data_IF_030113783796
#
_entry.id   IF_030113783796
#
_cell.length_a   1.000
_cell.length_b   1.000
_cell.length_c   1.000
_cell.angle_alpha   90.00
_cell.angle_beta   90.00
_cell.angle_gamma   90.00
#
_symmetry.space_group_name_H-M   'P 1'
#
loop_
_entity.id
_entity.type
_entity.pdbx_description
1 polymer ?
#
# COMPACT_ATOMS: atom_id res chain seq x y z
N UNK A 1 -8.26 -0.78 18.25
CA UNK A 1 -7.62 0.29 18.07
C UNK A 1 -6.61 0.43 16.26
N UNK A 2 -6.95 0.53 15.66
CA UNK A 2 -6.16 0.56 14.15
C UNK A 2 -5.24 2.24 14.61
N UNK A 3 -3.60 1.62 15.28
CA UNK A 3 -3.18 2.96 15.76
C UNK A 3 -1.99 2.64 14.82
N UNK A 4 -1.57 3.77 14.09
CA UNK A 4 -0.63 3.53 13.05
C UNK A 4 0.84 3.54 13.50
N UNK A 5 1.25 2.37 13.22
CA UNK A 5 2.71 1.78 13.69
C UNK A 5 4.01 1.98 12.98
N UNK A 6 4.65 2.37 13.20
CA UNK A 6 6.09 2.05 12.73
C UNK A 6 7.32 1.23 13.19
N UNK A 7 7.52 0.51 11.79
CA UNK A 7 8.36 -0.25 12.49
C UNK A 7 9.68 -0.29 11.57
N UNK A 8 10.78 -0.49 11.94
CA UNK A 8 12.42 -0.59 11.16
C UNK A 8 12.30 -1.53 10.13
N UNK A 9 12.17 -1.34 9.14
CA UNK A 9 12.49 -2.27 7.44
C UNK A 9 13.51 -2.99 7.79
N UNK A 10 14.76 -2.73 8.38
CA UNK A 10 15.19 -4.00 8.87
C UNK A 10 15.11 -5.08 9.87
N UNK A 11 13.99 -5.35 10.22
CA UNK A 11 13.24 -5.96 11.34
C UNK A 11 12.33 -7.04 10.20
N UNK A 12 12.31 -6.12 9.47
CA UNK A 12 10.94 -6.74 7.97
C UNK A 12 11.98 -7.55 7.19
N UNK A 13 13.05 -7.16 6.59
CA UNK A 13 14.22 -7.62 5.51
C UNK A 13 14.34 -9.06 5.56
N UNK A 14 14.78 -10.17 6.99
CA UNK A 14 14.56 -11.11 6.87
C UNK A 14 13.74 -12.40 5.96
N UNK A 15 12.69 -11.78 5.74
CA UNK A 15 10.97 -12.01 5.12
C UNK A 15 10.90 -11.08 3.89
N UNK A 16 11.73 -10.67 3.57
CA UNK A 16 12.11 -9.48 1.88
C UNK A 16 12.75 -10.07 0.92
N UNK A 17 13.72 -10.58 1.33
CA UNK A 17 14.63 -10.60 1.07
C UNK A 17 15.41 -12.06 0.29
N UNK A 18 15.91 -12.29 -0.50
CA UNK A 18 16.33 -13.59 -1.45
C UNK A 18 17.92 -14.26 -1.46
N UNK A 19 17.89 -15.04 -0.78
CA UNK A 19 18.65 -16.04 0.16
C UNK A 19 20.12 -15.62 -1.12
N UNK A 20 19.46 -15.70 -2.58
CA UNK A 20 20.29 -16.29 -3.26
C UNK A 20 21.01 -15.16 -3.81
N UNK A 21 20.78 -14.08 -4.05
CA UNK A 21 21.37 -12.98 -4.42
C UNK A 21 21.49 -11.53 -3.32
N UNK A 22 20.97 -12.04 -2.41
CA UNK A 22 21.16 -11.07 -1.16
C UNK A 22 20.42 -9.78 -1.00
N UNK A 23 19.86 -9.56 -2.27
CA UNK A 23 18.91 -8.37 -2.41
C UNK A 23 17.09 -9.13 -2.13
N UNK A 24 16.26 -8.02 -2.38
CA UNK A 24 14.99 -7.90 -2.17
C UNK A 24 14.08 -8.99 -3.28
N UNK A 25 13.46 -9.39 -3.16
CA UNK A 25 12.56 -10.16 -3.48
C UNK A 25 12.14 -9.29 -4.78
N UNK A 26 12.18 -9.74 -6.23
CA UNK A 26 12.06 -8.99 -7.59
C UNK A 26 11.53 -10.35 -8.07
N UNK A 27 10.08 -10.18 -9.00
CA UNK A 27 9.33 -11.37 -9.10
C UNK A 27 9.81 -12.81 -8.59
N UNK A 28 8.67 -12.42 -6.62
CA UNK A 28 8.55 -13.46 -6.20
C UNK A 28 8.31 -14.98 -6.95
N UNK A 29 9.12 -16.13 -6.48
CA UNK A 29 8.88 -17.07 -6.99
C UNK A 29 8.80 -18.09 -5.86
N UNK A 30 7.85 -18.95 -5.44
CA UNK A 30 7.89 -20.10 -4.56
C UNK A 30 8.05 -21.49 -5.26
N UNK A 31 8.44 -22.11 -4.42
CA UNK A 31 8.71 -23.71 -4.61
C UNK A 31 7.40 -24.26 -3.94
N UNK A 32 6.95 -25.14 -4.05
CA UNK A 32 5.02 -25.39 -3.76
C UNK A 32 5.58 -26.36 -2.74
N UNK A 33 6.55 -27.24 -2.99
CA UNK A 33 6.76 -28.67 -1.85
C UNK A 33 7.48 -27.97 -0.83
N UNK A 34 7.77 -26.65 -0.52
CA UNK A 34 8.31 -26.34 0.68
C UNK A 34 8.66 -24.84 0.66
N UNK A 35 7.60 -24.24 0.16
CA UNK A 35 6.91 -22.79 0.14
C UNK A 35 7.90 -21.84 0.57
N UNK A 36 9.22 -22.16 0.11
CA UNK A 36 10.55 -21.39 0.01
C UNK A 36 10.33 -20.47 -0.61
N UNK A 37 10.76 -19.12 -0.73
CA UNK A 37 10.77 -17.86 -2.26
C UNK A 37 12.03 -17.16 -2.02
N UNK A 38 12.16 -17.03 -3.37
CA UNK A 38 13.09 -16.33 -3.84
C UNK A 38 13.18 -15.44 -5.60
N UNK A 39 13.72 -14.66 -5.81
CA UNK A 39 13.79 -13.68 -7.19
C UNK A 39 13.42 -15.15 -8.50
N UNK A 40 12.51 -14.35 -9.24
CA UNK A 40 12.75 -15.32 -10.47
C UNK A 40 13.30 -15.98 -10.91
N UNK A 41 14.47 -15.18 -11.40
CA UNK A 41 15.95 -15.36 -12.41
C UNK A 41 16.63 -15.97 -11.40
N UNK A 42 16.59 -15.88 -10.22
CA UNK A 42 17.90 -16.29 -9.18
C UNK A 42 17.66 -17.72 -9.24
N UNK A 43 15.89 -18.43 -8.83
CA UNK A 43 15.87 -19.48 -8.23
C UNK A 43 15.48 -20.26 -9.91
N UNK A 44 15.30 -20.01 -11.13
CA UNK A 44 15.47 -20.48 -12.15
C UNK A 44 16.59 -21.16 -12.42
N UNK A 45 17.41 -19.98 -12.55
CA UNK A 45 19.60 -20.10 -12.80
C UNK A 45 19.50 -21.56 -12.25
N UNK A 46 19.25 -21.44 -11.23
CA UNK A 46 19.77 -22.32 -9.73
C UNK A 46 19.10 -24.07 -10.46
N UNK A 47 18.12 -24.01 -10.97
CA UNK A 47 17.58 -24.61 -10.97
C UNK A 47 17.72 -25.49 -12.39
N UNK A 48 18.20 -25.13 -12.81
CA UNK A 48 19.28 -25.44 -13.99
C UNK A 48 20.55 -26.70 -13.65
N UNK A 49 21.02 -26.07 -12.54
CA UNK A 49 21.81 -27.41 -11.87
C UNK A 49 21.77 -28.34 -10.48
N UNK A 50 20.63 -27.50 -10.02
CA UNK A 50 20.40 -28.42 -8.91
C UNK A 50 18.40 -28.51 -9.01
N UNK A 51 17.97 -29.61 -8.34
CA UNK A 51 16.88 -30.05 -8.01
C UNK A 51 16.36 -30.11 -6.60
N UNK A 52 16.93 -29.48 -5.87
CA UNK A 52 16.95 -29.75 -4.12
C UNK A 52 16.61 -28.51 -4.26
N UNK A 53 15.81 -27.88 -2.74
CA UNK A 53 15.81 -26.19 -2.71
C UNK A 53 17.00 -26.12 -2.03
N UNK A 54 17.23 -24.60 -2.15
CA UNK A 54 18.66 -23.69 -1.41
C UNK A 54 18.51 -23.70 0.29
N UNK A 55 17.49 -23.96 0.71
CA UNK A 55 17.27 -23.58 2.05
C UNK A 55 16.97 -24.62 2.64
N UNK A 56 16.41 -25.79 2.45
CA UNK A 56 15.77 -27.02 3.31
C UNK A 56 16.56 -28.52 2.83
N UNK A 57 16.90 -28.37 1.15
CA UNK A 57 17.28 -29.49 0.50
C UNK A 57 16.53 -30.39 0.31
N UNK A 58 15.06 -30.13 -0.08
CA UNK A 58 13.89 -30.80 0.02
C UNK A 58 14.01 -31.12 -1.35
N UNK A 59 13.84 -32.17 -2.01
CA UNK A 59 13.43 -32.35 -3.36
C UNK A 59 12.62 -31.69 -4.11
N UNK A 60 12.99 -30.46 -5.20
CA UNK A 60 11.21 -29.52 -6.19
C UNK A 60 10.80 -30.79 -7.10
N UNK A 61 11.17 -31.46 -7.57
CA UNK A 61 11.01 -32.36 -8.45
C UNK A 61 11.81 -33.44 -9.29
N UNK A 62 11.17 -34.76 -9.44
CA UNK A 62 12.02 -35.57 -9.71
C UNK A 62 13.34 -35.86 -10.63
N UNK A 63 12.35 -34.88 -11.96
CA UNK A 63 12.89 -34.84 -13.20
C UNK A 63 12.81 -33.45 -13.86
N UNK A 64 11.88 -32.70 -13.47
CA UNK A 64 11.80 -31.02 -14.12
C UNK A 64 11.57 -30.49 -13.22
N UNK A 65 12.72 -29.27 -12.10
CA UNK A 65 12.15 -28.84 -10.81
C UNK A 65 11.49 -27.52 -11.51
N UNK A 66 11.42 -26.86 -12.77
CA UNK A 66 10.76 -25.59 -13.17
C UNK A 66 9.05 -26.06 -12.56
N UNK A 67 8.73 -26.96 -12.78
CA UNK A 67 7.42 -27.80 -12.75
C UNK A 67 6.65 -27.30 -11.58
N UNK A 68 7.45 -27.42 -10.30
CA UNK A 68 7.25 -27.22 -9.15
C UNK A 68 7.45 -25.62 -8.28
N UNK A 69 7.95 -24.32 -9.05
CA UNK A 69 7.73 -23.00 -8.77
C UNK A 69 6.53 -22.60 -9.68
N UNK A 70 6.13 -21.14 -8.98
CA UNK A 70 5.02 -20.50 -9.06
C UNK A 70 5.56 -19.33 -8.75
N UNK A 71 5.17 -18.23 -9.47
CA UNK A 71 4.94 -16.93 -9.14
C UNK A 71 3.97 -16.32 -8.09
N UNK A 72 4.65 -15.78 -7.50
CA UNK A 72 4.07 -15.85 -6.00
C UNK A 72 3.97 -14.23 -5.82
N UNK A 73 2.64 -13.90 -6.61
CA UNK A 73 1.81 -12.43 -6.39
C UNK A 73 1.67 -11.52 -5.40
N UNK A 74 1.43 -12.14 -4.44
CA UNK A 74 0.91 -11.53 -3.11
C UNK A 74 2.35 -11.47 -2.27
N UNK A 75 3.33 -11.97 -2.08
CA UNK A 75 4.30 -12.12 -1.37
C UNK A 75 5.17 -10.87 -2.29
N UNK A 76 5.26 -10.64 -3.46
CA UNK A 76 5.89 -9.73 -4.55
C UNK A 76 5.07 -8.11 -4.11
N UNK A 77 3.74 -8.10 -4.24
CA UNK A 77 2.71 -7.37 -3.53
C UNK A 77 2.87 -6.57 -2.43
N UNK A 78 3.79 -7.26 -1.54
CA UNK A 78 3.70 -7.14 -0.05
C UNK A 78 5.49 -6.73 -0.12
N UNK A 79 6.06 -6.72 -0.32
CA UNK A 79 7.71 -6.25 -0.79
C UNK A 79 7.78 -4.99 -1.00
N UNK A 80 6.97 -4.90 -2.55
CA UNK A 80 6.65 -3.80 -3.22
C UNK A 80 5.80 -2.97 -2.54
N UNK A 81 5.00 -2.62 -1.60
CA UNK A 81 4.33 -1.95 -0.80
C UNK A 81 5.18 -1.55 1.10
N UNK A 82 6.02 -2.48 0.98
CA UNK A 82 6.87 -2.41 2.29
C UNK A 82 7.71 -1.63 2.31
N UNK A 83 8.63 -2.06 1.25
CA UNK A 83 10.11 -1.67 0.84
C UNK A 83 9.84 -0.11 0.00
N UNK A 84 10.77 1.34 0.84
CA UNK A 84 9.89 2.68 -0.13
C UNK A 84 10.32 2.24 -1.48
N UNK A 85 10.13 2.73 -2.91
CA UNK A 85 10.81 3.19 -4.00
C UNK A 85 11.19 1.81 -4.63
N UNK A 86 10.74 0.81 -3.87
CA UNK A 86 11.71 -0.83 -4.84
C UNK A 86 11.22 -0.82 -6.13
N UNK A 87 9.76 -0.83 -6.00
CA UNK A 87 8.71 -0.89 -7.40
C UNK A 87 9.17 0.57 -8.62
N UNK A 88 9.16 1.29 -7.91
CA UNK A 88 9.49 2.52 -8.96
C UNK A 88 11.17 2.41 -9.34
N UNK A 89 11.98 2.33 -8.36
CA UNK A 89 13.49 1.67 -8.84
C UNK A 89 13.67 0.68 -10.20
N UNK A 90 12.86 -0.47 -9.87
CA UNK A 90 12.43 -1.85 -10.55
C UNK A 90 12.29 -1.48 -12.35
N UNK A 91 11.10 -0.61 -11.94
CA UNK A 91 10.56 -0.12 -13.06
C UNK A 91 11.37 0.71 -14.01
N UNK A 92 12.18 1.70 -13.24
CA UNK A 92 12.94 2.32 -14.16
C UNK A 92 14.32 1.50 -14.64
N UNK A 93 14.77 0.71 -13.83
CA UNK A 93 15.97 -0.29 -14.12
C UNK A 93 15.47 -1.00 -15.53
N UNK A 94 14.30 -1.44 -15.73
CA UNK A 94 13.55 -2.15 -16.68
C UNK A 94 13.40 -1.34 -17.46
N UNK A 95 13.07 0.21 -17.81
CA UNK A 95 13.32 0.83 -19.13
C UNK A 95 14.21 1.55 -19.09
N UNK A 96 15.11 1.86 -18.39
CA UNK A 96 16.76 2.07 -18.83
C UNK A 96 17.19 0.98 -19.51
N UNK A 97 17.05 -0.12 -19.06
CA UNK A 97 17.81 -1.51 -19.67
C UNK A 97 17.34 -1.29 -21.46
N UNK A 98 15.56 -1.65 -21.94
CA UNK A 98 15.24 -1.67 -23.27
C UNK A 98 15.46 -0.39 -23.80
N UNK A 99 15.57 0.77 -23.08
CA UNK A 99 15.91 1.88 -24.19
C UNK A 99 17.36 1.83 -24.27
N UNK A 100 18.28 1.59 -24.10
CA UNK A 100 19.58 1.37 -24.21
C UNK A 100 19.72 0.04 -25.32
N UNK A 101 18.92 -0.83 -25.36
CA UNK A 101 18.93 -2.55 -26.39
C UNK A 101 17.69 -2.27 -27.24
N UNK A 102 17.36 -1.63 -28.18
CA UNK A 102 16.89 -1.65 -29.45
C UNK A 102 16.50 -2.55 -29.86
N UNK A 103 16.28 -4.00 -29.52
CA UNK A 103 16.18 -4.94 -30.35
C UNK A 103 14.50 -5.68 -30.52
N UNK A 104 14.56 -6.49 -31.50
CA UNK A 104 13.37 -7.01 -31.99
C UNK A 104 12.73 -8.02 -31.16
N UNK A 105 13.27 -8.02 -29.80
CA UNK A 105 12.52 -9.15 -28.77
C UNK A 105 12.63 -8.47 -27.69
N UNK A 106 12.56 -7.41 -27.84
CA UNK A 106 12.02 -6.11 -26.70
C UNK A 106 10.39 -5.92 -27.30
N UNK A 107 9.97 -6.66 -28.31
CA UNK A 107 8.40 -6.79 -28.42
C UNK A 107 7.77 -7.57 -28.14
N UNK A 108 8.32 -8.61 -27.63
CA UNK A 108 7.94 -10.13 -27.26
C UNK A 108 7.47 -10.13 -25.70
N UNK A 109 7.98 -9.47 -24.86
CA UNK A 109 8.08 -9.32 -23.30
C UNK A 109 5.77 -8.16 -22.94
N UNK A 110 5.73 -8.55 -21.62
CA UNK A 110 4.34 -7.65 -21.17
C UNK A 110 5.32 -6.08 -21.15
N UNK A 111 4.08 -5.26 -21.08
CA UNK A 111 4.01 -3.54 -20.57
C UNK A 111 5.15 -3.84 -19.63
N UNK A 112 4.70 -4.80 -17.71
CA UNK A 112 5.40 -4.36 -16.80
C UNK A 112 7.00 -4.96 -17.10
N UNK A 113 6.96 -5.90 -17.84
CA UNK A 113 8.73 -6.34 -18.25
C UNK A 113 9.28 -5.35 -18.56
N UNK A 114 8.42 -4.56 -19.55
CA UNK A 114 9.94 -3.42 -19.77
C UNK A 114 9.21 -2.14 -19.17
N UNK A 115 8.84 -2.22 -18.32
CA UNK A 115 8.47 -0.94 -17.40
C UNK A 115 7.63 0.03 -17.61
N UNK A 116 6.95 -0.60 -18.53
CA UNK A 116 6.10 0.32 -19.06
C UNK A 116 4.18 -0.05 -18.08
N UNK A 117 4.66 0.67 -17.22
CA UNK A 117 3.17 0.84 -15.98
C UNK A 117 2.23 1.64 -16.22
N UNK A 118 0.90 1.88 -16.96
CA UNK A 118 0.04 2.69 -17.15
C UNK A 118 0.31 3.06 -15.63
N UNK A 119 -0.27 4.34 -15.67
CA UNK A 119 -0.78 4.91 -14.64
C UNK A 119 -2.18 4.34 -13.66
N UNK A 120 -2.71 3.68 -14.55
CA UNK A 120 -4.05 2.85 -14.38
C UNK A 120 -3.65 1.82 -13.60
N UNK A 121 -2.91 1.15 -13.71
CA UNK A 121 -1.89 -0.28 -13.20
C UNK A 121 -1.14 -0.05 -12.05
N UNK A 122 -1.21 1.35 -11.62
CA UNK A 122 -0.03 1.66 -10.48
C UNK A 122 -1.09 1.24 -9.39
N UNK A 123 -0.82 0.09 -8.83
CA UNK A 123 -1.49 -0.70 -7.78
C UNK A 123 -0.55 -0.28 -6.29
N UNK A 124 0.18 0.58 -6.64
CA UNK A 124 1.47 1.04 -5.47
C UNK A 124 1.09 2.47 -5.52
N UNK A 125 0.63 2.79 -4.14
CA UNK A 125 0.31 4.25 -4.03
C UNK A 125 1.53 4.41 -2.88
N UNK A 126 2.09 5.32 -2.87
CA UNK A 126 3.63 6.19 -1.88
C UNK A 126 2.85 7.08 -1.44
N UNK A 127 3.13 7.34 0.28
CA UNK A 127 3.10 8.55 0.78
C UNK A 127 2.50 9.86 0.11
N UNK A 128 3.98 10.36 -0.56
CA UNK A 128 4.67 11.40 -1.49
C UNK A 128 3.51 11.63 -2.87
N UNK A 129 3.18 10.71 -3.00
CA UNK A 129 2.21 10.65 -3.77
C UNK A 129 1.23 11.66 -3.94
N UNK A 130 0.67 12.10 -5.61
CA UNK A 130 -0.08 13.19 -5.08
C UNK A 130 -1.93 12.92 -5.62
N UNK A 131 -3.02 12.80 -5.03
CA UNK A 131 -3.81 11.93 -5.10
C UNK A 131 -5.17 12.60 -5.95
N UNK A 132 -5.83 12.28 -7.04
CA UNK A 132 -6.43 13.19 -7.60
C UNK A 132 -8.10 12.52 -6.78
N UNK A 133 -8.75 13.52 -6.38
CA UNK A 133 -9.74 13.22 -5.97
C UNK A 133 -11.16 14.32 -6.09
N UNK A 134 -12.86 13.53 -5.63
CA UNK A 134 -13.80 14.32 -5.73
C UNK A 134 -14.57 14.38 -4.74
N UNK A 135 -14.82 15.45 -4.16
CA UNK A 135 -15.80 15.70 -3.15
C UNK A 135 -17.09 16.95 -3.66
N UNK A 136 -18.36 15.85 -3.16
CA UNK A 136 -19.83 16.33 -3.59
C UNK A 136 -20.49 16.49 -1.96
N UNK A 137 -21.46 17.09 -2.07
CA UNK A 137 -22.22 17.22 -0.61
C UNK A 137 -23.21 16.02 -0.98
N UNK A 138 -23.86 15.35 0.17
CA UNK A 138 -24.21 14.44 0.34
C UNK A 138 -25.84 14.57 0.42
N UNK A 139 -26.51 14.66 -0.30
CA UNK A 139 -28.24 14.72 -0.38
C UNK A 139 -28.60 13.69 -0.47
N UNK A 140 -29.33 13.17 0.77
CA UNK A 140 -30.20 11.89 1.18
C UNK A 140 -31.68 12.75 0.07
N UNK A 141 -31.87 13.30 -0.34
CA UNK A 141 -33.15 13.68 -1.08
C UNK A 141 -32.87 13.16 -2.36
N UNK A 142 -31.27 13.60 -2.83
CA UNK A 142 -31.37 13.05 -3.96
C UNK A 142 -31.23 11.23 -4.55
N UNK A 143 -31.03 10.58 -3.50
CA UNK A 143 -31.16 9.19 -3.73
C UNK A 143 -32.46 8.62 -3.81
N UNK A 144 -33.26 9.18 -3.16
CA UNK A 144 -34.69 8.80 -2.75
C UNK A 144 -35.32 9.07 -4.59
N UNK A 145 -35.11 10.25 -5.18
CA UNK A 145 -35.72 10.81 -6.39
C UNK A 145 -34.79 9.97 -7.16
N UNK A 146 -33.56 9.25 -7.15
CA UNK A 146 -33.20 8.69 -8.56
C UNK A 146 -33.71 7.08 -8.78
N UNK A 147 -34.44 6.94 -7.18
CA UNK A 147 -35.04 4.99 -6.78
C UNK A 147 -36.34 5.73 -8.15
N UNK A 148 -36.82 6.45 -7.70
CA UNK A 148 -38.32 6.72 -8.38
C UNK A 148 -38.49 7.40 -10.37
N UNK A 149 -36.94 7.35 -10.48
CA UNK A 149 -36.99 7.68 -11.56
C UNK A 149 -36.21 6.85 -12.81
N UNK A 150 -37.11 6.21 -13.03
CA UNK A 150 -36.94 4.94 -14.19
C UNK A 150 -37.26 5.80 -15.52
N UNK A 151 -38.44 6.53 -15.47
CA UNK A 151 -38.78 7.47 -16.72
C UNK A 151 -38.63 8.79 -16.85
N UNK A 152 -37.86 8.97 -17.06
CA UNK A 152 -37.51 10.70 -17.87
C UNK A 152 -36.01 10.77 -18.40
N UNK A 153 -35.61 11.34 -19.25
CA UNK A 153 -34.81 11.55 -20.13
C UNK A 153 -33.83 12.53 -19.65
N UNK A 154 -32.68 12.24 -19.44
CA UNK A 154 -30.63 12.59 -18.96
C UNK A 154 -30.89 14.47 -19.00
N UNK A 155 -31.55 14.77 -18.27
CA UNK A 155 -31.25 16.55 -17.77
C UNK A 155 -29.89 16.40 -17.55
N UNK A 156 -28.72 17.36 -17.98
CA UNK A 156 -27.36 17.34 -17.58
C UNK A 156 -27.35 17.58 -16.19
N UNK A 157 -26.78 16.25 -15.58
CA UNK A 157 -26.71 16.62 -14.03
C UNK A 157 -25.68 17.36 -14.04
N UNK A 158 -25.80 18.22 -13.37
CA UNK A 158 -25.55 19.67 -12.82
C UNK A 158 -24.05 19.02 -12.05
N UNK A 159 -23.16 18.96 -12.42
CA UNK A 159 -22.20 18.36 -11.52
C UNK A 159 -21.19 19.38 -10.48
N UNK A 160 -22.51 18.61 -9.26
CA UNK A 160 -22.02 19.81 -7.99
C UNK A 160 -20.76 18.92 -7.50
N UNK A 161 -19.70 18.64 -7.69
CA UNK A 161 -18.67 17.68 -7.75
C UNK A 161 -17.46 18.65 -7.93
N UNK A 162 -16.29 19.41 -6.82
CA UNK A 162 -15.32 19.61 -6.38
C UNK A 162 -14.59 18.86 -6.49
N UNK A 163 -13.01 19.22 -7.43
CA UNK A 163 -11.90 18.45 -7.81
C UNK A 163 -10.94 19.00 -6.70
N UNK A 164 -9.70 17.69 -6.29
CA UNK A 164 -8.77 18.32 -5.78
C UNK A 164 -7.59 17.52 -5.78
N UNK A 165 -6.65 17.89 -6.32
CA UNK A 165 -5.23 17.27 -5.87
C UNK A 165 -4.43 17.36 -4.58
N UNK A 166 -4.27 16.05 -3.66
CA UNK A 166 -4.01 16.40 -2.27
C UNK A 166 -2.97 15.06 -2.08
N UNK A 167 -1.71 15.20 -1.85
CA UNK A 167 -0.50 14.36 -0.91
C UNK A 167 -1.59 13.17 -0.33
N UNK A 168 -0.96 12.41 -0.50
CA UNK A 168 -1.82 10.62 -0.53
C UNK A 168 -1.75 10.48 1.61
N UNK A 169 -0.63 11.23 1.58
CA UNK A 169 -1.16 11.15 3.42
C UNK A 169 -1.37 12.32 3.88
N UNK A 170 -2.21 13.18 3.27
CA UNK A 170 -3.63 13.95 3.89
C UNK A 170 -4.39 12.96 4.34
N UNK A 171 -5.23 13.33 5.72
CA UNK A 171 -5.85 12.56 6.53
C UNK A 171 -7.23 13.24 6.01
N UNK A 172 -8.52 12.57 6.16
CA UNK A 172 -9.65 12.83 6.56
C UNK A 172 -10.17 14.23 7.66
N UNK A 173 -9.79 13.95 8.77
CA UNK A 173 -9.06 15.35 9.80
C UNK A 173 -9.47 16.82 8.70
N UNK A 174 -7.81 16.52 7.54
CA UNK A 174 -7.34 17.62 7.25
C UNK A 174 -8.87 18.20 5.91
N UNK A 175 -9.71 16.90 5.71
CA UNK A 175 -10.84 17.41 4.80
C UNK A 175 -11.87 18.02 5.38
N UNK A 176 -11.87 17.59 6.88
CA UNK A 176 -13.15 18.23 7.50
C UNK A 176 -12.70 19.28 8.19
N UNK A 177 -11.32 19.85 8.43
CA UNK A 177 -10.92 21.01 8.63
C UNK A 177 -11.08 22.02 7.07
N UNK A 178 -10.82 21.65 5.76
CA UNK A 178 -11.05 22.05 4.64
C UNK A 178 -12.35 22.45 4.46
N UNK A 179 -13.23 21.35 4.38
CA UNK A 179 -14.91 22.05 4.17
C UNK A 179 -14.87 22.96 5.02
N UNK A 180 -15.00 22.79 6.57
CA UNK A 180 -15.22 23.71 7.93
C UNK A 180 -15.01 25.07 7.23
N UNK A 181 -13.56 25.70 6.47
CA UNK A 181 -13.54 26.86 6.55
C UNK A 181 -13.61 27.17 5.03
N UNK A 182 -13.80 26.18 4.32
CA UNK A 182 -14.29 26.32 2.77
C UNK A 182 -15.53 26.95 2.58
N UNK A 183 -16.85 26.30 3.70
CA UNK A 183 -17.96 26.43 3.58
C UNK A 183 -18.97 26.93 4.33
N UNK A 184 -17.91 28.12 5.33
CA UNK A 184 -17.83 28.76 6.68
C UNK A 184 -18.99 28.09 7.43
N UNK A 185 -18.72 26.78 8.08
CA UNK A 185 -19.60 25.86 8.60
C UNK A 185 -19.51 26.04 10.17
N UNK A 186 -20.84 26.82 10.94
CA UNK A 186 -20.01 26.57 12.66
C UNK A 186 -19.97 25.36 13.20
N UNK A 187 -18.83 25.68 13.93
CA UNK A 187 -18.71 24.82 15.53
C UNK A 187 -20.19 23.93 15.87
N UNK A 188 -21.53 24.71 15.75
CA UNK A 188 -22.64 23.92 16.26
C UNK A 188 -22.79 22.68 14.94
N UNK A 189 -21.67 22.73 14.05
CA UNK A 189 -22.52 21.67 13.31
C UNK A 189 -20.91 20.15 12.80
N UNK A 190 -21.23 19.21 13.03
CA UNK A 190 -20.22 17.99 12.72
C UNK A 190 -20.70 17.71 11.23
N UNK A 191 -18.91 17.44 10.94
CA UNK A 191 -19.08 17.13 9.34
C UNK A 191 -18.39 15.86 9.21
N UNK A 192 -19.35 14.69 8.46
CA UNK A 192 -18.91 13.64 7.96
C UNK A 192 -18.23 13.42 6.56
N UNK A 193 -17.05 13.23 6.66
CA UNK A 193 -16.26 12.53 5.27
C UNK A 193 -16.52 11.60 4.71
N UNK A 194 -17.40 10.89 3.74
CA UNK A 194 -17.60 9.32 3.42
C UNK A 194 -17.18 8.37 1.71
N UNK A 195 -17.01 7.74 1.84
CA UNK A 195 -16.94 6.78 0.89
C UNK A 195 -18.16 6.29 0.47
N UNK A 196 -18.48 6.35 -0.59
CA UNK A 196 -20.68 5.63 -1.09
C UNK A 196 -21.38 6.70 0.28
N UNK A 197 -21.53 5.37 1.49
CA UNK A 197 -22.32 5.69 2.64
C UNK A 197 -21.87 6.07 3.66
N UNK A 198 -20.57 5.64 3.87
CA UNK A 198 -20.10 5.23 4.87
C UNK A 198 -19.14 6.05 6.06
N UNK A 199 -19.32 6.57 6.93
CA UNK A 199 -17.93 7.90 7.41
C UNK A 199 -17.02 7.30 7.70
N UNK A 200 -16.06 7.93 6.78
CA UNK A 200 -14.52 7.66 7.13
C UNK A 200 -14.02 8.10 8.94
N UNK A 201 -13.20 7.24 9.49
CA UNK A 201 -12.45 8.16 10.31
C UNK A 201 -10.94 8.91 10.02
N UNK A 202 -11.23 9.84 10.98
CA UNK A 202 -10.17 11.13 11.19
C UNK A 202 -8.96 10.73 10.48
N UNK A 203 -8.76 9.80 11.05
CA UNK A 203 -7.00 9.39 11.19
C UNK A 203 -6.59 8.79 9.56
N UNK A 204 -7.47 8.13 8.93
CA UNK A 204 -7.23 8.03 7.79
C UNK A 204 -7.14 9.10 6.76
N UNK A 205 -5.44 8.59 6.09
CA UNK A 205 -5.16 9.02 5.09
C UNK A 205 -5.92 8.89 3.70
N UNK A 206 -5.35 9.40 2.94
CA UNK A 206 -5.85 9.62 1.33
C UNK A 206 -5.81 7.96 0.77
N UNK A 207 -4.43 7.88 1.00
CA UNK A 207 -3.78 6.61 0.59
C UNK A 207 -4.38 5.31 1.66
N UNK A 208 -4.94 5.45 2.82
CA UNK A 208 -5.46 4.06 3.70
C UNK A 208 -6.91 3.97 2.67
N UNK A 209 -7.43 5.10 2.24
CA UNK A 209 -9.01 5.24 1.66
C UNK A 209 -8.30 4.36 -0.01
N UNK A 210 -7.87 4.32 -0.71
CA UNK A 210 -7.88 4.12 -1.69
C UNK A 210 -7.49 2.69 -1.87
N UNK A 211 -6.49 2.35 -0.40
CA UNK A 211 -6.32 0.40 -0.31
C UNK A 211 -7.09 0.13 0.13
N UNK A 212 -8.38 0.58 1.50
CA UNK A 212 -8.89 -0.12 1.95
C UNK A 212 -10.14 0.04 0.83
N UNK A 213 -10.95 0.89 0.11
CA UNK A 213 -11.92 0.59 -0.97
C UNK A 213 -10.88 -0.03 -2.31
N UNK A 214 -10.15 -0.49 -2.54
CA UNK A 214 -9.09 -1.01 -3.22
C UNK A 214 -9.37 0.42 -4.76
N UNK A 215 -9.21 1.74 -4.64
CA UNK A 215 -9.65 2.62 -6.02
C UNK A 215 -7.99 2.36 -6.44
N UNK A 216 -8.71 2.33 -8.17
CA UNK A 216 -7.94 1.61 -9.01
C UNK A 216 -7.43 3.17 -9.97
N UNK A 217 -7.48 4.64 -9.68
CA UNK A 217 -7.04 5.41 -10.55
C UNK A 217 -8.13 5.40 -11.67
N UNK A 218 -9.54 4.82 -11.62
CA UNK A 218 -10.25 5.04 -12.55
C UNK A 218 -10.77 6.20 -12.32
N UNK A 219 -10.36 7.31 -12.79
CA UNK A 219 -10.99 8.87 -12.65
C UNK A 219 -10.59 8.85 -10.93
N UNK A 220 -10.95 10.05 -10.49
CA UNK A 220 -10.38 10.80 -8.95
C UNK A 220 -11.25 9.92 -8.03
N UNK A 221 -10.85 9.38 -6.86
CA UNK A 221 -10.91 9.27 -5.63
C UNK A 221 -12.12 9.70 -5.05
N UNK A 222 -13.86 9.52 -5.33
CA UNK A 222 -14.99 9.64 -5.25
C UNK A 222 -15.27 9.50 -4.08
N UNK A 223 -15.25 10.95 -3.26
CA UNK A 223 -15.78 11.43 -1.96
C UNK A 223 -16.64 12.52 -1.44
N UNK A 224 -17.65 12.34 -0.67
CA UNK A 224 -19.13 12.74 -0.15
C UNK A 224 -18.28 13.54 1.17
N UNK A 225 -19.69 14.65 1.47
CA UNK A 225 -19.38 15.02 2.97
C UNK A 225 -20.87 15.29 3.16
N UNK A 226 -21.67 14.87 4.69
CA UNK A 226 -22.83 15.70 4.78
C UNK A 226 -22.46 16.46 6.55
N UNK A 227 -23.28 17.42 6.73
CA UNK A 227 -23.02 18.30 7.64
C UNK A 227 -24.30 17.82 8.98
N UNK A 228 -24.03 17.68 9.91
CA UNK A 228 -25.21 17.03 10.91
C UNK A 228 -24.74 17.97 12.21
N UNK A 229 -26.21 18.56 12.73
CA UNK A 229 -26.22 19.31 13.89
C UNK A 229 -25.30 18.59 15.02
N UNK A 230 -24.43 19.57 15.83
CA UNK A 230 -23.85 18.73 17.00
C UNK A 230 -24.93 18.54 18.07
N UNK A 231 -25.08 17.26 18.04
CA UNK A 231 -26.19 16.97 19.66
C UNK A 231 -25.10 17.67 20.63
N UNK A 232 -25.24 18.42 21.59
CA UNK A 232 -24.54 18.77 23.07
C UNK A 232 -25.50 17.96 23.77
N UNK A 233 -24.97 16.63 24.05
CA UNK A 233 -25.82 16.40 25.44
C UNK A 233 -26.05 17.31 26.61
N UNK A 234 -27.33 17.88 26.87
CA UNK A 234 -28.00 18.52 27.75
C UNK A 234 -27.83 17.96 28.75
N UNK A 235 -26.49 18.78 29.62
CA UNK A 235 -26.22 18.76 31.17
C UNK A 235 -27.82 19.33 31.39
N UNK A 236 -28.59 18.78 32.23
CA UNK A 236 -29.88 19.15 32.89
C UNK A 236 -29.26 20.14 34.03
N UNK A 237 -28.93 21.12 33.93
CA UNK A 237 -29.24 22.24 34.90
C UNK A 237 -30.06 22.35 35.74
N UNK A 238 -31.18 21.31 36.62
CA UNK A 238 -31.77 21.94 37.78
C UNK A 238 -31.78 23.71 38.04
N UNK A 239 -31.67 24.76 37.79
CA UNK A 239 -32.41 26.12 38.40
C UNK A 239 -33.57 25.89 38.92
N UNK A 240 -33.55 25.79 40.24
CA UNK A 240 -34.78 26.24 40.76
C UNK A 240 -34.98 27.27 41.08
N UNK A 241 -35.36 28.76 40.71
CA UNK A 241 -35.62 29.87 41.14
C UNK A 241 -37.56 29.21 41.87
N UNK A 242 -37.14 30.48 43.23
CA UNK A 242 -38.52 30.71 43.92
C UNK A 242 -37.79 30.71 45.60
N UNK A 243 -38.27 32.06 46.04
CA UNK A 243 -38.18 32.86 47.34
C UNK A 243 -39.13 32.81 48.00
N UNK A 244 -39.39 32.55 49.00
CA UNK A 244 -40.01 32.91 50.63
C UNK A 244 -41.74 32.59 50.42
N UNK A 245 -42.61 32.00 51.37
CA UNK A 245 -42.75 31.88 52.79
C UNK A 245 -44.03 30.99 53.15
N UNK A 246 -43.83 30.93 54.69
CA UNK A 246 -44.29 30.84 55.38
C UNK A 246 -45.41 29.77 55.85
N UNK A 247 -45.55 28.38 56.80
CA UNK A 247 -46.21 27.60 56.72
C UNK A 247 -45.91 26.35 57.52
N UNK A 248 -46.42 26.08 58.83
CA UNK A 248 -46.41 25.16 59.94
C UNK A 248 -46.52 23.67 59.80
N UNK A 249 -45.82 22.49 59.59
CA UNK A 249 -46.48 21.96 60.78
C UNK A 249 -45.04 20.97 61.12
N UNK A 250 -44.84 19.91 62.42
CA UNK A 250 -43.60 19.25 63.03
C UNK A 250 -44.43 17.58 62.66
N UNK A 251 -43.24 17.16 62.62
CA UNK A 251 -42.79 15.49 63.34
C UNK A 251 -41.55 15.46 62.96
N UNK A 252 -41.33 14.73 63.97
CA UNK A 252 -39.95 14.23 64.74
C UNK A 252 -39.26 12.61 64.00
N UNK A 253 -38.51 12.43 64.08
CA UNK A 253 -38.07 11.35 64.76
C UNK A 253 -36.56 11.33 64.54
N UNK A 254 -35.35 11.10 65.43
CA UNK A 254 -34.09 10.33 65.71
C UNK A 254 -32.94 10.46 64.97
N UNK A 255 -31.86 11.22 65.41
CA UNK A 255 -30.60 11.00 65.88
C UNK A 255 -29.90 9.41 65.80
N UNK A 256 -28.43 8.97 66.02
CA UNK A 256 -27.10 9.53 66.11
C UNK A 256 -26.08 9.43 65.59
N UNK A 257 -25.30 9.80 65.06
CA UNK A 257 -23.95 10.24 65.43
C UNK A 257 -22.95 8.89 64.84
N UNK A 258 -21.62 8.53 64.61
CA UNK A 258 -20.24 9.90 64.16
C UNK A 258 -19.42 8.78 64.64
N UNK A 259 -18.50 8.91 63.49
CA UNK A 259 -16.88 9.07 63.58
C UNK A 259 -16.03 8.82 62.89
N UNK A 260 -15.16 9.34 62.05
CA UNK A 260 -13.69 9.75 61.57
C UNK A 260 -12.73 8.57 62.32
N UNK A 261 -11.03 8.60 61.93
CA UNK A 261 -10.59 9.30 60.94
C UNK A 261 -9.46 8.28 60.51
N UNK A 262 -8.49 9.31 59.61
CA UNK A 262 -7.13 8.85 59.37
C UNK A 262 -6.20 7.68 59.57
N UNK A 263 -5.70 7.44 58.67
CA UNK A 263 -4.18 7.30 58.78
C UNK A 263 -3.58 5.94 58.09
N UNK A 264 -2.35 6.08 57.71
CA UNK A 264 -1.82 4.96 57.05
C UNK A 264 -1.11 4.14 56.13
N UNK A 265 0.19 4.33 55.78
CA UNK A 265 1.33 3.82 54.73
C UNK A 265 1.52 1.91 55.44
N UNK A 266 2.19 1.52 53.66
CA UNK A 266 3.49 1.29 54.38
C UNK A 266 3.85 0.53 53.07
N UNK A 267 5.21 0.55 53.18
CA UNK A 267 6.75 0.06 52.11
C UNK A 267 6.95 -1.47 52.45
N UNK A 268 7.52 -2.64 51.99
CA UNK A 268 8.72 -3.43 52.79
C UNK A 268 8.72 -4.42 50.91
N UNK A 269 9.34 -4.23 50.13
CA UNK A 269 11.10 -4.64 50.10
C UNK A 269 11.48 -5.87 49.94
N UNK A 270 11.86 -6.26 48.82
CA UNK A 270 12.98 -7.52 49.14
C UNK A 270 13.64 -8.18 47.59
N UNK A 271 14.61 -8.60 48.39
CA UNK A 271 16.00 -8.69 47.11
C UNK A 271 16.04 -10.21 46.13
N UNK A 272 16.64 -9.74 44.94
CA UNK A 272 17.74 -10.81 44.01
C UNK A 272 18.62 -11.75 44.56
N UNK A 273 18.88 -13.13 43.66
CA UNK A 273 19.68 -13.12 43.19
C UNK A 273 20.06 -13.90 42.03
N UNK A 274 21.02 -13.48 41.03
CA UNK A 274 21.18 -14.29 39.80
C UNK A 274 22.87 -15.59 40.76
N UNK A 275 23.19 -16.32 39.52
CA UNK A 275 24.58 -16.22 38.65
C UNK A 275 23.81 -17.47 37.48
N UNK A 276 24.95 -16.60 36.18
CA UNK A 276 25.36 -17.00 35.41
C UNK A 276 25.26 -18.59 33.99
N UNK A 277 25.43 -17.70 32.78
CA UNK A 277 26.11 -18.62 31.79
C UNK A 277 25.31 -18.59 30.47
N UNK A 278 26.00 -18.83 29.84
CA UNK A 278 25.70 -18.32 27.92
C UNK A 278 25.70 -20.13 27.30
N UNK A 279 24.45 -19.73 26.63
CA UNK A 279 24.22 -20.61 25.18
C UNK A 279 24.45 -20.35 24.41
N UNK A 280 25.14 -20.47 23.23
CA UNK A 280 25.51 -19.97 22.03
C UNK A 280 24.33 -20.53 20.85
N UNK A 281 23.70 -19.98 19.96
CA UNK A 281 23.25 -19.98 18.59
C UNK A 281 24.03 -20.08 17.52
N UNK A 282 23.56 -20.83 16.81
CA UNK A 282 24.95 -20.15 15.46
C UNK A 282 24.06 -19.26 14.21
N UNK A 283 24.79 -18.13 14.28
CA UNK A 283 24.58 -17.64 13.29
C UNK A 283 25.69 -17.75 11.83
N UNK A 284 24.66 -17.98 10.99
CA UNK A 284 26.43 -17.72 9.88
C UNK A 284 26.93 -16.56 9.24
N UNK A 285 28.00 -16.16 9.39
CA UNK A 285 28.55 -15.28 9.16
C UNK A 285 28.54 -15.46 7.43
N UNK A 286 28.66 -13.93 6.66
CA UNK A 286 28.50 -13.77 5.68
C UNK A 286 30.27 -13.33 5.41
N UNK A 287 30.77 -13.35 4.50
CA UNK A 287 32.02 -12.74 4.69
C UNK A 287 31.69 -11.58 3.61
N UNK A 288 32.49 -10.48 4.48
CA UNK A 288 32.69 -8.80 3.96
C UNK A 288 33.62 -9.30 3.05
N UNK A 289 33.62 -8.71 1.48
CA UNK A 289 34.59 -8.24 0.86
C UNK A 289 33.98 -6.75 0.21
N UNK A 290 35.12 -6.44 0.92
CA UNK A 290 35.90 -4.94 1.00
C UNK A 290 36.57 -4.96 -0.71
N UNK A 291 35.89 -3.87 -1.39
CA UNK A 291 36.68 -3.52 -2.50
C UNK A 291 36.67 -1.74 -2.69
N UNK A 292 37.41 -1.20 -1.86
CA UNK A 292 38.11 -0.17 -2.70
C UNK A 292 38.75 -0.48 -3.66
N UNK A 293 39.11 0.57 -4.83
CA UNK A 293 39.92 1.49 -5.65
C UNK A 293 39.34 1.91 -6.46
N UNK A 294 40.20 3.13 -6.93
CA UNK A 294 39.76 4.27 -7.06
C UNK A 294 39.80 4.25 -8.93
N UNK A 295 39.13 5.24 -10.12
CA UNK A 295 39.36 5.14 -11.34
C UNK A 295 41.09 5.57 -11.51
N UNK A 296 41.32 5.06 -12.88
CA UNK A 296 42.03 5.94 -13.87
C UNK A 296 42.06 5.58 -15.22
N UNK A 297 42.09 6.85 -16.00
CA UNK A 297 41.94 6.27 -17.67
C UNK A 297 42.88 5.81 -17.92
N UNK A 298 43.26 4.91 -18.85
CA UNK A 298 44.00 5.04 -20.39
C UNK A 298 43.58 4.20 -21.21
N UNK A 299 43.40 4.80 -22.43
CA UNK A 299 43.49 4.04 -23.97
C UNK A 299 44.76 3.11 -23.91
N UNK A 300 45.03 2.38 -25.03
CA UNK A 300 45.34 2.58 -26.29
C UNK A 300 44.88 1.57 -27.12
N UNK A 301 44.70 2.12 -28.45
CA UNK A 301 44.68 1.63 -29.98
C UNK A 301 45.52 -0.06 -30.01
N UNK A 302 44.55 -0.99 -30.85
CA UNK A 302 45.31 -1.85 -31.24
C UNK A 302 44.29 -2.63 -32.20
N UNK A 303 44.64 -2.53 -33.38
CA UNK A 303 43.91 -3.49 -34.78
C UNK A 303 44.32 -5.10 -34.52
N UNK A 304 43.12 -5.90 -34.57
CA UNK A 304 43.84 -6.83 -36.03
C UNK A 304 42.17 -7.26 -36.45
N UNK A 305 41.84 -6.93 -38.03
CA UNK A 305 40.96 -7.86 -38.67
C UNK A 305 41.34 -9.40 -38.88
N UNK A 306 40.23 -9.81 -39.15
CA UNK A 306 40.43 -11.02 -40.08
C UNK A 306 38.60 -11.43 -40.97
N UNK A 307 38.66 -11.54 -42.04
CA UNK A 307 37.62 -10.95 -42.75
C UNK A 307 36.74 -12.80 -42.87
N UNK A 308 35.76 -12.76 -43.88
CA UNK A 308 35.07 -13.33 -44.84
C UNK A 308 33.90 -13.72 -44.84
N UNK A 309 32.43 -14.17 -45.57
CA UNK A 309 32.17 -13.42 -46.90
C UNK A 309 31.07 -13.41 -47.38
N UNK A 310 30.24 -12.63 -47.75
CA UNK A 310 29.46 -11.96 -48.06
C UNK A 310 28.91 -13.23 -49.93
N UNK A 311 27.81 -13.52 -49.87
CA UNK A 311 26.59 -13.92 -51.05
C UNK A 311 25.38 -13.55 -50.42
N UNK A 312 24.33 -13.18 -51.71
CA UNK A 312 23.45 -12.55 -51.30
C UNK A 312 22.12 -13.80 -52.80
N UNK A 313 21.29 -14.19 -52.89
CA UNK A 313 20.38 -14.41 -53.36
C UNK A 313 19.11 -13.45 -53.64
N UNK A 314 18.53 -13.63 -55.04
CA UNK A 314 17.89 -12.41 -55.73
C UNK A 314 16.21 -12.95 -55.39
N UNK A 315 15.19 -12.09 -55.56
CA UNK A 315 14.05 -11.42 -55.89
C UNK A 315 13.76 -12.10 -57.55
N UNK A 316 12.38 -12.56 -57.40
CA UNK A 316 12.27 -12.97 -58.90
C UNK A 316 10.53 -12.48 -58.70
N UNK A 317 9.71 -11.46 -59.54
CA UNK A 317 9.18 -10.96 -59.63
C UNK A 317 7.87 -11.59 -60.82
N UNK A 318 6.83 -11.45 -61.48
CA UNK A 318 6.02 -12.15 -62.59
C UNK A 318 5.48 -13.42 -62.62
N UNK A 319 4.18 -14.30 -62.20
CA UNK A 319 2.88 -12.46 -63.20
C UNK A 319 1.63 -13.63 -63.63
N UNK A 320 0.54 -12.53 -63.33
CA UNK A 320 -0.26 -12.89 -64.35
C UNK A 320 -1.59 -14.25 -63.93
N UNK A 321 -3.09 -13.76 -64.17
CA UNK A 321 -4.42 -14.33 -63.83
C UNK A 321 -4.68 -14.88 -65.12
N UNK A 322 -5.65 -15.94 -65.21
CA UNK A 322 -6.95 -15.60 -65.89
C UNK A 322 -7.29 -16.91 -67.16
N UNK A 323 -7.80 -17.81 -67.15
CA UNK A 323 -9.32 -18.48 -67.96
C UNK A 323 -8.67 -19.36 -69.02
N UNK A 324 -9.40 -20.06 -69.73
CA UNK A 324 -10.85 -20.68 -70.05
C UNK A 324 -11.33 -22.06 -70.01
N UNK A 325 -12.23 -22.57 -69.55
CA UNK A 325 -13.24 -23.12 -70.53
C UNK A 325 -12.40 -25.14 -70.62
N UNK A 326 -13.34 -25.92 -70.06
CA UNK A 326 -13.69 -27.35 -69.73
C UNK A 326 -14.48 -27.84 -69.05
#
# INVERSE_FOLDING_TARGET
>A
MHRTTRIKITELNPHLMCVLCGGYFIDATTIIECLHSFCKTCIVRYLETSKYCPICDVQVHKTRPLLNIRSDKTLQDIVYKLVPGLFKNEMKRRRDFYAAHPSADAANGSNEDRGEVADEDKRIITDDEIISLSIEFFDQNRLDRKVNKDKEKPKEEVNDKRYLRCPAAMTVMHLRKFLRSKMDIPNTFQIDVMYEEEPLKDYYTLMDIAYIYTWRRNGPLPLKYRVRPTCKRMKISHQRDGLTNAGELESDSGSDKANSPAGGIPSTSSCLPSPSTPVQSPHPQFPHISSTMNGTSSSPSGNHQSSFANRPRKSSVNGSSATSSG
#
